data_IF_284263749349
#
_entry.id   IF_284263749349
#
_cell.length_a   1.000
_cell.length_b   1.000
_cell.length_c   1.000
_cell.angle_alpha   90.00
_cell.angle_beta   90.00
_cell.angle_gamma   90.00
#
_symmetry.space_group_name_H-M   'P 1'
#
loop_
_entity.id
_entity.type
_entity.pdbx_description
1 polymer ?
#
# COMPACT_ATOMS: atom_id res chain seq x y z
N UNK A 1 5.74 -30.47 -11.66
CA UNK A 1 4.09 -30.15 -11.29
C UNK A 1 4.25 -28.23 -10.72
N UNK A 2 4.96 -28.65 -9.43
CA UNK A 2 5.06 -26.93 -8.76
C UNK A 2 6.13 -25.87 -9.37
N UNK A 3 6.65 -26.38 -10.15
CA UNK A 3 7.34 -24.97 -11.17
C UNK A 3 6.21 -24.45 -11.79
N UNK A 4 5.28 -25.61 -12.32
CA UNK A 4 4.26 -25.13 -13.46
C UNK A 4 3.37 -23.48 -13.16
N UNK A 5 3.10 -24.49 -12.11
CA UNK A 5 2.14 -23.71 -11.14
C UNK A 5 2.39 -22.22 -10.36
N UNK A 6 3.64 -22.36 -9.94
CA UNK A 6 3.96 -21.05 -9.49
C UNK A 6 4.69 -20.25 -10.46
N UNK A 7 5.07 -20.24 -11.65
CA UNK A 7 4.97 -19.87 -12.76
C UNK A 7 3.68 -19.13 -13.40
N UNK A 8 2.47 -20.07 -13.51
CA UNK A 8 1.14 -19.67 -13.80
C UNK A 8 0.59 -18.38 -12.60
N UNK A 9 0.99 -19.23 -11.82
CA UNK A 9 0.57 -17.86 -10.65
C UNK A 9 0.65 -16.14 -10.61
N UNK A 10 2.14 -16.43 -10.82
CA UNK A 10 2.79 -15.65 -11.44
C UNK A 10 2.94 -14.55 -12.21
N UNK A 11 2.02 -15.15 -13.72
CA UNK A 11 1.74 -14.62 -14.74
C UNK A 11 0.21 -14.17 -14.58
N UNK A 12 -0.32 -14.54 -13.45
CA UNK A 12 -1.97 -14.31 -13.45
C UNK A 12 -1.46 -12.95 -13.13
N UNK A 13 -1.08 -12.93 -12.03
CA UNK A 13 -1.00 -11.90 -10.74
C UNK A 13 -0.37 -10.99 -11.40
N UNK A 14 0.70 -10.89 -12.81
CA UNK A 14 1.28 -9.90 -13.55
C UNK A 14 0.19 -9.18 -14.61
N UNK A 15 -0.45 -10.62 -14.82
CA UNK A 15 -1.45 -10.09 -16.02
C UNK A 15 -2.94 -8.82 -15.28
N UNK A 16 -3.25 -9.30 -14.08
CA UNK A 16 -4.15 -8.45 -13.05
C UNK A 16 -3.75 -6.94 -12.85
N UNK A 17 -2.41 -7.42 -12.75
CA UNK A 17 -1.63 -5.74 -12.17
C UNK A 17 -1.97 -4.85 -13.70
N UNK A 18 -1.13 -5.58 -14.41
CA UNK A 18 -1.21 -4.56 -16.31
C UNK A 18 -2.67 -4.39 -16.00
N UNK A 19 -3.62 -5.35 -16.02
CA UNK A 19 -4.85 -4.81 -16.22
C UNK A 19 -5.46 -3.70 -15.71
N UNK A 20 -5.27 -3.60 -14.24
CA UNK A 20 -5.40 -2.52 -13.14
C UNK A 20 -4.86 -1.37 -13.52
N UNK A 21 -4.03 -1.77 -13.79
CA UNK A 21 -2.99 -0.29 -14.75
C UNK A 21 -3.02 0.44 -15.72
N UNK A 22 -3.82 -0.42 -16.67
CA UNK A 22 -4.61 0.05 -18.16
C UNK A 22 -5.70 0.84 -17.50
N UNK A 23 -6.57 0.27 -16.71
CA UNK A 23 -8.19 0.01 -15.90
C UNK A 23 -8.41 1.27 -15.22
N UNK A 24 -7.20 1.76 -14.70
CA UNK A 24 -7.03 3.11 -13.65
C UNK A 24 -7.37 4.71 -14.35
N UNK A 25 -7.17 4.99 -15.87
CA UNK A 25 -6.92 6.12 -16.78
C UNK A 25 -8.07 6.47 -16.98
N UNK A 26 -9.07 6.04 -15.88
CA UNK A 26 -10.81 6.37 -16.02
C UNK A 26 -11.06 6.41 -14.32
N UNK A 27 -10.37 7.81 -14.19
CA UNK A 27 -11.69 8.85 -12.74
C UNK A 27 -12.91 7.97 -12.03
N UNK A 28 -13.45 7.84 -14.04
CA UNK A 28 -15.16 8.09 -13.48
C UNK A 28 -15.25 6.22 -13.05
N UNK A 29 -14.77 5.45 -12.80
CA UNK A 29 -14.64 3.83 -12.27
C UNK A 29 -14.08 3.92 -10.26
N UNK A 30 -13.82 4.93 -10.35
CA UNK A 30 -14.18 5.00 -8.54
C UNK A 30 -15.37 4.79 -7.55
N UNK A 31 -15.28 3.96 -6.75
CA UNK A 31 -16.41 3.85 -5.60
C UNK A 31 -15.66 4.48 -4.21
N UNK A 32 -16.11 5.18 -4.38
CA UNK A 32 -15.39 6.24 -2.64
C UNK A 32 -16.60 6.25 -2.13
N UNK A 33 -16.47 5.74 -0.67
CA UNK A 33 -17.03 5.37 0.16
C UNK A 33 -16.33 5.88 1.78
N UNK A 34 -17.24 6.48 2.69
CA UNK A 34 -16.73 6.03 4.17
C UNK A 34 -15.83 4.97 4.82
N UNK A 35 -14.52 4.84 4.90
CA UNK A 35 -13.67 4.20 6.18
C UNK A 35 -12.54 4.61 6.54
N UNK A 36 -12.84 3.76 7.80
CA UNK A 36 -11.93 4.29 8.91
C UNK A 36 -10.50 4.29 8.94
N UNK A 37 -9.74 4.66 9.04
CA UNK A 37 -8.22 4.79 9.10
C UNK A 37 -7.77 3.15 9.49
N UNK A 38 -8.23 2.98 10.52
CA UNK A 38 -8.23 1.74 11.38
C UNK A 38 -8.52 0.64 10.81
N UNK A 39 -9.94 0.45 9.91
CA UNK A 39 -10.22 -0.74 9.07
C UNK A 39 -9.20 -0.81 7.99
N UNK A 40 -8.81 0.37 7.23
CA UNK A 40 -8.04 -0.01 6.16
C UNK A 40 -6.64 -0.76 7.03
N UNK A 41 -5.93 -0.02 8.02
CA UNK A 41 -4.76 -0.83 8.24
C UNK A 41 -5.04 -1.93 8.92
N UNK A 42 -5.92 -2.61 9.20
CA UNK A 42 -6.01 -3.64 9.88
C UNK A 42 -6.57 -4.93 8.59
N UNK A 43 -7.62 -4.29 7.46
CA UNK A 43 -7.38 -4.69 6.69
C UNK A 43 -6.06 -5.03 5.26
N UNK A 44 -5.81 -4.28 5.66
CA UNK A 44 -3.94 -4.39 5.01
C UNK A 44 -3.37 -5.56 5.38
N UNK A 45 -3.08 -5.67 6.50
CA UNK A 45 -2.71 -6.29 7.58
C UNK A 45 -2.69 -7.99 7.28
N UNK A 46 -4.25 -7.98 7.36
CA UNK A 46 -5.09 -9.83 6.95
C UNK A 46 -4.51 -10.14 6.05
N UNK A 47 -4.46 -9.34 5.18
CA UNK A 47 -4.54 -9.34 3.49
C UNK A 47 -3.04 -10.04 3.41
N UNK A 48 -1.93 -9.59 4.24
CA UNK A 48 -0.56 -9.97 3.60
C UNK A 48 -0.71 -11.88 3.20
N UNK A 49 0.41 -12.15 3.27
CA UNK A 49 0.70 -13.62 2.79
C UNK A 49 0.74 -14.00 3.82
N UNK A 50 0.38 -15.14 4.65
CA UNK A 50 0.98 -15.78 5.81
C UNK A 50 2.37 -16.35 5.80
N UNK A 51 2.46 -15.72 7.33
CA UNK A 51 4.42 -15.77 7.49
C UNK A 51 5.05 -15.10 6.81
N UNK A 52 4.55 -14.18 6.47
CA UNK A 52 5.41 -12.70 6.28
C UNK A 52 6.13 -11.69 7.74
N UNK A 53 7.27 -11.56 7.31
CA UNK A 53 7.96 -10.75 8.26
C UNK A 53 8.85 -9.65 7.83
N UNK A 54 8.81 -8.39 8.32
CA UNK A 54 8.71 -8.59 9.98
C UNK A 54 7.32 -8.36 9.83
N UNK A 55 6.29 -8.49 11.12
CA UNK A 55 4.96 -7.84 10.87
C UNK A 55 5.17 -6.61 11.15
N UNK A 56 3.91 -5.70 10.47
CA UNK A 56 3.67 -4.34 10.48
C UNK A 56 2.90 -3.65 11.84
N UNK A 57 3.98 -2.88 12.43
CA UNK A 57 2.98 -2.21 14.01
C UNK A 57 1.80 -1.18 12.99
N UNK A 58 0.78 -1.13 13.36
CA UNK A 58 -0.11 -0.62 13.28
C UNK A 58 -0.68 0.95 13.71
N UNK A 59 -0.06 2.20 13.37
CA UNK A 59 -0.73 3.36 14.29
C UNK A 59 -1.62 4.01 13.97
N UNK A 60 -2.97 3.85 14.20
CA UNK A 60 -4.43 4.78 13.62
C UNK A 60 -4.77 6.06 14.61
N UNK A 61 -5.23 6.75 14.02
CA UNK A 61 -5.66 8.57 14.84
C UNK A 61 -7.14 8.11 14.45
N UNK A 62 -7.83 6.76 14.20
CA UNK A 62 -9.42 7.29 14.39
C UNK A 62 -10.33 8.45 13.59
N UNK A 63 -9.87 8.36 12.38
CA UNK A 63 -10.41 9.26 11.27
C UNK A 63 -11.18 7.90 10.24
N UNK A 64 -11.91 8.92 9.64
CA UNK A 64 -12.92 8.62 8.68
C UNK A 64 -12.47 9.77 7.10
N UNK A 65 -12.13 8.85 6.19
CA UNK A 65 -11.88 9.07 4.71
C UNK A 65 -12.74 8.51 3.03
N UNK A 66 -13.06 9.24 3.26
CA UNK A 66 -13.79 9.50 1.50
C UNK A 66 -12.59 8.44 0.28
N UNK A 67 -12.58 7.29 0.44
CA UNK A 67 -12.01 6.58 -0.42
C UNK A 67 -12.44 5.26 -0.82
N UNK A 68 -12.12 4.46 -2.64
CA UNK A 68 -12.08 3.36 -3.21
C UNK A 68 -11.61 2.36 -2.10
N UNK A 69 -12.25 1.26 -1.03
CA UNK A 69 -11.50 0.74 0.25
C UNK A 69 -10.74 -0.07 -0.46
N UNK A 70 -11.19 -0.91 -1.97
CA UNK A 70 -10.18 -2.29 -2.27
C UNK A 70 -8.99 -1.64 -2.91
N UNK A 71 -8.84 -0.91 -3.53
CA UNK A 71 -7.72 0.08 -4.04
C UNK A 71 -7.08 0.75 -3.33
N UNK A 72 -7.08 1.42 -2.20
CA UNK A 72 -6.90 2.32 -0.77
C UNK A 72 -5.99 0.94 -0.23
N UNK A 73 -6.76 -0.01 0.14
CA UNK A 73 -6.41 -1.18 0.39
C UNK A 73 -5.18 -1.89 -0.72
N UNK A 74 -5.21 -2.27 -1.24
CA UNK A 74 -4.42 -2.60 -2.55
C UNK A 74 -2.71 -2.07 -2.71
N UNK A 75 -3.39 -0.75 -2.41
CA UNK A 75 -1.99 0.37 -2.67
C UNK A 75 -1.34 0.34 -1.06
N UNK A 76 -2.22 0.13 -0.29
CA UNK A 76 -1.23 0.10 1.13
C UNK A 76 -0.35 -1.31 1.09
N UNK A 77 -1.52 -2.74 1.17
CA UNK A 77 -0.78 -3.75 0.96
C UNK A 77 0.51 -3.83 -0.16
N UNK A 78 0.57 -3.29 -1.45
CA UNK A 78 2.06 -3.55 -1.89
C UNK A 78 2.50 -2.70 -1.88
N UNK A 79 2.89 -1.37 -0.88
CA UNK A 79 3.92 -0.57 0.18
C UNK A 79 4.09 -1.72 1.06
N UNK A 80 3.22 -2.40 2.03
CA UNK A 80 3.79 -2.84 2.73
C UNK A 80 4.70 -4.17 2.28
N UNK A 81 4.23 -5.01 1.37
CA UNK A 81 4.89 -6.06 0.80
C UNK A 81 6.85 -6.02 0.10
N UNK A 82 6.64 -4.30 -0.54
CA UNK A 82 7.53 -3.89 -0.64
C UNK A 82 8.79 -3.35 0.49
N UNK A 83 7.81 -3.22 1.39
CA UNK A 83 8.81 -2.82 2.54
C UNK A 83 9.34 -4.12 3.40
N UNK A 84 8.32 -5.14 3.12
CA UNK A 84 8.75 -6.75 3.61
C UNK A 84 10.00 -6.87 3.13
N UNK A 85 9.88 -7.22 1.53
CA UNK A 85 11.15 -7.18 0.68
C UNK A 85 12.49 -6.31 1.25
N UNK A 86 12.62 -5.33 1.26
CA UNK A 86 13.48 -4.21 1.45
C UNK A 86 14.05 -4.66 2.72
N UNK A 87 13.31 -5.13 3.99
CA UNK A 87 13.92 -5.69 5.07
C UNK A 87 14.35 -7.05 5.13
N UNK A 88 14.11 -7.92 4.42
CA UNK A 88 14.64 -9.14 3.89
C UNK A 88 16.07 -9.32 4.71
N UNK A 89 16.22 -9.80 5.63
CA UNK A 89 18.05 -10.63 5.75
C UNK A 89 18.66 -9.58 6.42
N UNK A 90 17.66 -8.31 6.45
CA UNK A 90 18.19 -7.68 7.74
C UNK A 90 17.67 -8.06 9.26
N UNK A 91 18.23 -7.91 10.16
CA UNK A 91 18.11 -7.94 11.49
C UNK A 91 17.22 -6.64 12.70
N UNK A 92 16.53 -6.74 13.16
CA UNK A 92 15.74 -5.68 13.81
C UNK A 92 15.18 -4.95 12.87
N UNK A 93 15.04 -5.45 11.36
CA UNK A 93 14.05 -4.64 10.65
C UNK A 93 12.22 -4.61 11.23
N UNK A 94 12.10 -2.58 10.93
CA UNK A 94 10.81 -3.08 11.43
C UNK A 94 9.70 -2.23 10.36
N UNK A 95 8.62 -2.53 10.50
CA UNK A 95 7.66 -1.83 9.35
C UNK A 95 6.41 -1.54 10.40
N UNK A 96 6.17 -0.01 9.72
CA UNK A 96 5.60 0.90 10.64
C UNK A 96 4.13 0.91 9.79
N UNK A 97 2.78 0.94 9.62
CA UNK A 97 1.54 1.07 9.04
C UNK A 97 1.05 2.08 9.86
N UNK A 98 0.80 3.80 9.33
CA UNK A 98 0.62 4.77 10.30
C UNK A 98 -0.17 5.33 9.69
N UNK A 99 -1.83 6.31 10.23
CA UNK A 99 -2.31 6.79 9.65
C UNK A 99 -2.28 8.13 11.10
N UNK A 100 -2.06 9.56 10.68
CA UNK A 100 -1.86 10.31 11.59
C UNK A 100 -2.89 11.64 10.82
N UNK A 101 -3.44 11.92 11.64
CA UNK A 101 -4.29 13.13 11.13
C UNK A 101 -3.48 14.89 11.23
N UNK A 102 -3.19 15.41 10.22
CA UNK A 102 -2.48 17.01 9.86
C UNK A 102 -3.78 17.63 9.59
N UNK A 103 -3.76 18.48 10.50
CA UNK A 103 -5.25 19.44 10.34
C UNK A 103 -6.45 18.63 9.68
N UNK A 104 -7.02 18.81 8.28
CA UNK A 104 -8.27 18.55 7.85
C UNK A 104 -7.48 17.02 7.24
N UNK A 105 -6.53 16.49 6.82
CA UNK A 105 -6.16 15.36 6.27
C UNK A 105 -5.42 14.17 6.74
N UNK A 106 -5.86 13.48 6.70
CA UNK A 106 -5.14 11.85 6.99
C UNK A 106 -3.93 11.66 5.95
N UNK A 107 -2.82 11.23 7.18
CA UNK A 107 -1.85 11.14 5.98
C UNK A 107 -1.10 9.46 6.37
N UNK A 108 -1.54 8.90 5.49
CA UNK A 108 -1.46 7.54 5.71
C UNK A 108 0.18 7.15 4.98
N UNK A 109 0.95 6.65 5.85
CA UNK A 109 2.54 6.19 6.05
C UNK A 109 2.63 4.58 6.19
N UNK A 110 3.58 4.24 5.13
CA UNK A 110 4.10 2.85 5.41
C UNK A 110 5.69 2.63 5.46
N UNK A 111 6.54 3.21 6.19
CA UNK A 111 7.41 3.64 6.61
C UNK A 111 8.27 2.15 7.11
N UNK A 112 9.62 1.56 6.60
CA UNK A 112 10.50 0.56 6.84
C UNK A 112 12.13 0.88 7.59
N UNK A 113 12.59 0.32 7.68
CA UNK A 113 14.08 0.31 8.26
C UNK A 113 14.71 -0.73 7.26
N UNK A 114 14.48 -1.10 6.26
CA UNK A 114 15.17 -2.31 5.15
C UNK A 114 16.29 -1.09 4.52
N UNK A 115 16.58 -1.99 3.22
CA UNK A 115 17.69 -1.48 2.51
C UNK A 115 17.53 -0.15 1.80
N UNK A 116 16.58 0.27 1.86
CA UNK A 116 16.27 1.64 1.38
C UNK A 116 16.55 1.46 0.03
N UNK A 117 16.71 2.98 -0.77
CA UNK A 117 16.74 3.10 -2.00
C UNK A 117 17.90 4.17 -2.62
N UNK A 118 19.26 3.71 -3.37
CA UNK A 118 19.75 4.52 -3.71
C UNK A 118 18.91 5.98 -4.42
N UNK A 119 19.58 7.27 -4.10
CA UNK A 119 19.20 8.06 -4.25
C UNK A 119 18.93 8.38 -6.11
N UNK A 120 20.18 7.75 -6.70
CA UNK A 120 19.96 7.62 -8.47
C UNK A 120 18.71 6.93 -8.86
N UNK A 121 18.53 5.96 -8.02
CA UNK A 121 16.68 5.13 -8.50
C UNK A 121 15.60 6.18 -8.28
N UNK A 122 15.95 6.57 -7.14
CA UNK A 122 14.27 7.34 -6.29
C UNK A 122 13.95 7.67 -7.83
N UNK A 123 14.26 8.81 -8.68
CA UNK A 123 13.65 9.37 -9.88
C UNK A 123 12.60 8.60 -10.19
N UNK A 124 13.11 7.35 -10.34
CA UNK A 124 12.76 6.23 -11.57
C UNK A 124 12.16 5.15 -10.71
N UNK A 125 12.06 4.63 -9.45
CA UNK A 125 11.32 3.89 -8.70
C UNK A 125 9.51 3.76 -8.74
N UNK A 126 9.21 4.54 -9.57
CA UNK A 126 7.70 4.47 -9.78
C UNK A 126 7.30 4.52 -11.45
N UNK A 127 8.45 4.23 -11.84
CA UNK A 127 8.19 3.50 -13.36
C UNK A 127 8.02 2.51 -13.52
N UNK A 128 7.18 2.16 -14.22
CA UNK A 128 6.64 0.70 -14.47
C UNK A 128 7.42 -0.30 -15.11
N UNK A 129 7.82 -1.67 -14.57
CA UNK A 129 9.18 -2.52 -14.94
C UNK A 129 10.30 -2.04 -14.23
N UNK A 130 10.69 -0.90 -13.37
CA UNK A 130 11.54 -0.25 -13.31
C UNK A 130 11.87 -1.36 -11.84
N UNK A 131 13.07 -1.67 -11.50
CA UNK A 131 13.83 -2.39 -10.30
C UNK A 131 15.11 -1.99 -10.15
N UNK A 132 15.40 -1.67 -9.11
CA UNK A 132 16.63 -0.72 -8.23
C UNK A 132 17.90 -2.56 -8.32
N UNK A 133 17.20 -3.65 -8.60
CA UNK A 133 18.27 -4.78 -8.29
C UNK A 133 17.23 -5.90 -8.61
N UNK A 134 17.60 -6.31 -10.55
CA UNK A 134 16.73 -6.84 -11.36
C UNK A 134 17.28 -8.86 -10.64
N UNK A 135 18.48 -8.82 -9.93
CA UNK A 135 18.95 -10.32 -9.74
C UNK A 135 17.88 -10.74 -7.99
N UNK A 136 17.87 -9.68 -6.92
CA UNK A 136 17.34 -9.94 -5.90
C UNK A 136 15.86 -9.94 -6.62
N UNK A 137 15.29 -8.65 -7.19
CA UNK A 137 14.05 -8.87 -7.28
C UNK A 137 13.17 -9.75 -8.23
N UNK A 138 13.36 -10.01 -8.98
CA UNK A 138 13.24 -11.42 -9.75
C UNK A 138 13.24 -12.80 -8.96
N UNK A 139 14.31 -13.14 -7.82
CA UNK A 139 14.13 -14.32 -6.92
C UNK A 139 12.99 -14.05 -6.17
N UNK A 140 12.54 -12.85 -5.83
CA UNK A 140 11.57 -12.50 -4.35
C UNK A 140 10.13 -12.00 -5.10
N UNK A 141 9.51 -12.29 -6.54
CA UNK A 141 8.89 -12.27 -7.15
C UNK A 141 8.46 -10.64 -7.77
N UNK A 142 9.19 -10.17 -7.43
CA UNK A 142 9.21 -8.54 -7.98
C UNK A 142 8.92 -8.52 -9.33
N UNK A 143 7.89 -7.93 -9.88
CA UNK A 143 7.65 -7.66 -10.96
C UNK A 143 7.74 -6.02 -11.57
N UNK A 144 8.04 -5.16 -10.58
CA UNK A 144 8.36 -3.98 -11.09
C UNK A 144 7.09 -3.04 -11.22
N UNK A 145 5.93 -3.62 -11.07
CA UNK A 145 4.28 -2.83 -11.56
C UNK A 145 4.08 -2.11 -9.85
N UNK A 146 4.20 -2.78 -8.90
CA UNK A 146 3.22 -2.53 -7.47
C UNK A 146 3.56 -0.83 -7.37
N UNK A 147 4.78 -0.03 -7.21
CA UNK A 147 5.14 0.96 -7.40
C UNK A 147 4.42 1.74 -7.77
N UNK A 148 4.26 1.68 -9.68
CA UNK A 148 3.52 2.39 -10.75
C UNK A 148 2.15 1.98 -10.39
N UNK A 149 1.75 1.05 -9.54
CA UNK A 149 0.04 0.92 -9.72
C UNK A 149 0.00 1.82 -8.48
N UNK A 150 0.73 1.66 -7.36
CA UNK A 150 0.59 2.64 -6.25
C UNK A 150 0.30 3.68 -6.78
N UNK A 151 1.41 5.27 -7.49
CA UNK A 151 0.92 6.14 -8.33
C UNK A 151 0.06 6.54 -8.48
N UNK A 152 -0.70 5.16 -9.56
CA UNK A 152 -1.93 5.53 -10.53
C UNK A 152 -3.24 5.70 -9.30
N UNK A 153 -3.18 4.53 -8.52
CA UNK A 153 -4.29 4.54 -7.70
C UNK A 153 -4.12 5.87 -6.98
N UNK A 154 -3.39 6.63 -6.14
CA UNK A 154 -3.33 7.62 -5.49
C UNK A 154 -3.62 8.64 -6.47
N UNK A 155 -2.87 8.76 -7.52
CA UNK A 155 -3.78 10.02 -8.93
C UNK A 155 -5.33 9.65 -8.72
N UNK A 156 -5.99 8.59 -9.26
CA UNK A 156 -7.25 8.13 -9.38
C UNK A 156 -8.09 9.29 -7.88
N UNK A 157 -7.06 9.09 -6.79
CA UNK A 157 -7.94 9.51 -5.68
C UNK A 157 -7.57 11.06 -5.63
N UNK A 158 -6.62 12.07 -6.42
CA UNK A 158 -6.84 13.18 -6.43
C UNK A 158 -5.48 13.36 -5.56
N UNK A 159 -4.67 12.30 -5.58
CA UNK A 159 -3.38 12.53 -4.57
C UNK A 159 -2.22 11.98 -4.67
N UNK A 160 -1.09 12.32 -4.37
CA UNK A 160 0.51 11.73 -4.86
C UNK A 160 0.91 10.73 -3.75
N UNK A 161 1.68 10.04 -4.22
CA UNK A 161 2.63 9.13 -3.41
C UNK A 161 3.96 10.34 -3.33
N UNK A 162 4.34 10.73 -1.98
CA UNK A 162 5.69 10.93 -1.78
C UNK A 162 6.63 9.72 -1.33
N UNK A 163 7.71 9.84 -1.80
CA UNK A 163 8.90 8.42 -1.46
C UNK A 163 10.20 9.21 -0.75
N UNK A 164 10.44 8.55 0.37
CA UNK A 164 11.82 9.60 0.88
C UNK A 164 12.28 7.98 1.14
N UNK A 165 14.07 8.35 1.21
CA UNK A 165 14.59 6.85 1.12
C UNK A 165 15.94 7.23 1.26
N UNK A 166 16.65 6.47 2.26
CA UNK A 166 18.24 6.82 2.22
C UNK A 166 18.76 5.42 2.52
N UNK A 167 19.74 4.91 1.24
CA UNK A 167 20.11 3.73 1.44
C UNK A 167 20.84 3.30 3.10
N UNK A 168 20.64 2.05 3.03
CA UNK A 168 21.08 1.80 4.37
C UNK A 168 20.46 1.88 5.33
N UNK A 169 19.26 2.67 5.35
CA UNK A 169 18.53 2.98 6.70
C UNK A 169 16.95 3.15 6.48
N UNK A 170 16.34 2.69 5.10
CA UNK A 170 15.17 2.56 5.02
C UNK A 170 14.06 3.27 4.26
N UNK A 171 13.05 3.23 4.29
CA UNK A 171 11.92 4.07 3.29
C UNK A 171 11.08 4.53 4.04
N UNK A 172 10.22 5.53 3.68
CA UNK A 172 9.25 5.91 4.14
C UNK A 172 8.47 6.73 3.04
N UNK A 173 7.20 5.85 2.63
CA UNK A 173 5.97 6.51 1.58
C UNK A 173 4.59 6.96 2.18
N UNK A 174 4.81 8.08 1.73
CA UNK A 174 3.46 8.65 2.32
C UNK A 174 2.37 8.92 1.08
N UNK A 175 1.32 8.88 1.79
CA UNK A 175 0.01 9.37 0.68
C UNK A 175 -1.24 10.15 1.35
N UNK A 176 -1.89 11.15 1.44
CA UNK A 176 -2.73 11.99 2.19
C UNK A 176 -4.12 11.71 1.23
N UNK A 177 -4.68 12.12 2.01
CA UNK A 177 -6.35 12.18 1.52
C UNK A 177 -7.09 13.19 2.59
N UNK A 178 -8.34 13.89 2.33
CA UNK A 178 -8.62 14.89 3.06
C UNK A 178 -9.55 13.99 4.40
N UNK A 179 -9.63 14.46 5.22
CA UNK A 179 -10.99 13.33 6.63
C UNK A 179 -11.84 13.87 6.27
N UNK A 180 -12.96 13.05 6.32
CA UNK A 180 -14.22 13.65 6.10
C UNK A 180 -14.69 14.03 7.81
N UNK A 181 -15.85 15.34 7.30
CA UNK A 181 -16.21 15.87 8.63
C UNK A 181 -17.36 15.26 9.63
N UNK A 182 -17.76 15.78 10.43
CA UNK A 182 -18.86 14.91 11.04
C UNK A 182 -19.93 14.83 10.12
N UNK A 183 -20.36 15.87 9.47
CA UNK A 183 -21.48 15.76 8.39
C UNK A 183 -21.25 14.77 7.01
N UNK A 184 -20.25 14.33 7.00
CA UNK A 184 -19.88 13.77 5.92
C UNK A 184 -20.01 12.46 6.16
N UNK A 185 -20.43 11.91 7.43
CA UNK A 185 -20.23 10.42 8.43
C UNK A 185 -21.99 10.45 7.59
N UNK A 186 -21.85 8.78 7.22
CA UNK A 186 -23.17 8.49 7.30
C UNK A 186 -23.70 8.06 8.30
N UNK A 187 -24.87 8.39 8.95
CA UNK A 187 -25.74 8.19 10.09
C UNK A 187 -25.46 6.89 10.56
N UNK A 188 -24.89 6.83 11.60
CA UNK A 188 -24.51 5.27 12.34
C UNK A 188 -25.78 4.76 12.34
N UNK A 189 -25.43 3.12 11.54
CA UNK A 189 -26.81 2.57 11.75
C UNK A 189 -26.66 2.05 13.05
N UNK A 190 -27.99 2.33 13.67
CA UNK A 190 -28.34 2.42 14.83
C UNK A 190 -29.06 0.59 14.70
N UNK A 191 -28.20 -0.54 14.94
CA UNK A 191 -28.22 -1.61 14.90
C UNK A 191 -27.35 -2.15 15.84
N UNK A 192 -26.70 -1.70 16.79
CA UNK A 192 -26.18 -3.51 17.65
C UNK A 192 -26.90 -3.46 18.19
N UNK A 193 -27.94 -4.29 17.75
CA UNK A 193 -28.68 -5.66 19.13
C UNK A 193 -27.29 -6.56 18.94
N UNK A 194 -26.31 -6.66 20.18
CA UNK A 194 -26.35 -7.76 20.48
C UNK A 194 -27.19 -8.96 21.07
N UNK A 195 -27.99 -10.10 20.65
CA UNK A 195 -28.59 -11.18 20.85
C UNK A 195 -27.59 -11.73 21.87
N UNK A 196 -28.58 -12.23 22.74
CA UNK A 196 -28.03 -13.16 24.00
C UNK A 196 -27.34 -14.55 23.55
#
# INVERSE_FOLDING_TARGET
ANYIYHETRRLEELSRRLLALMGLDAADRLTPEPVSDRSLLNQVVRSLPQGSTPVPRIIACDCAVQVDRALWVDMLRNLTINAQRACKGIAGAAITLRCQQQGSTAVFTVADTGCGIPAVDLPRVTEAFYMVDKSRSRADGGSGIGLALCTRIAQAHGTQLQIDSTEGVGTTVTVSVPILGPDDLPAADADGKEQP
#
